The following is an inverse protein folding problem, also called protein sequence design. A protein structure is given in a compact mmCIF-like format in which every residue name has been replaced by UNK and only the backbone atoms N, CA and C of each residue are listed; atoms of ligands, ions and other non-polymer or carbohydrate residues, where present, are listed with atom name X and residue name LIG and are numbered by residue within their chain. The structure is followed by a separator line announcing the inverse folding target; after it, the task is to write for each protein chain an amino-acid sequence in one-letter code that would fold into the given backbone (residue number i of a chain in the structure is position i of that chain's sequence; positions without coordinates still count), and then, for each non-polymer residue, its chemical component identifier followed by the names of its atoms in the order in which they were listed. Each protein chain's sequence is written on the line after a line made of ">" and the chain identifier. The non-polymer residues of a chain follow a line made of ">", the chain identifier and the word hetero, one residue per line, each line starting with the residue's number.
data_IF_344925681636
#
_entry.id   IF_344925681636
#
_cell.length_a   1.000
_cell.length_b   1.000
_cell.length_c   1.000
_cell.angle_alpha   90.00
_cell.angle_beta   90.00
_cell.angle_gamma   90.00
#
_symmetry.space_group_name_H-M   'P 1'
#
loop_
_entity.id
_entity.type
_entity.pdbx_description
1 polymer ?
#
# COMPACT_ATOMS: atom_id res chain seq x y z
N UNK A 1 -2.71 22.25 16.06
CA UNK A 1 -3.79 23.21 16.29
C UNK A 1 -3.65 24.09 15.17
N UNK A 2 -2.50 25.69 15.82
CA UNK A 2 -1.87 26.81 14.96
C UNK A 2 -1.20 26.62 13.58
N UNK A 3 -1.00 25.74 13.93
CA UNK A 3 -0.02 25.03 12.34
C UNK A 3 -1.41 24.72 11.27
N UNK A 4 -1.93 23.76 11.68
CA UNK A 4 -3.37 23.58 10.66
C UNK A 4 -3.73 25.03 10.29
N UNK A 5 -4.16 26.01 11.00
CA UNK A 5 -4.90 26.86 10.14
C UNK A 5 -4.21 27.74 9.37
N UNK A 6 -2.85 27.76 9.00
CA UNK A 6 -1.98 27.95 8.06
C UNK A 6 -2.71 27.36 7.01
N UNK A 7 -3.44 26.20 7.07
CA UNK A 7 -3.91 25.89 5.61
C UNK A 7 -5.47 26.10 5.12
N UNK A 8 -5.99 27.39 5.80
CA UNK A 8 -7.26 28.03 5.61
C UNK A 8 -8.49 26.99 5.62
N UNK A 9 -8.41 25.73 5.72
CA UNK A 9 -9.31 25.17 5.75
C UNK A 9 -10.38 24.96 7.45
N UNK A 10 -11.77 25.02 7.07
CA UNK A 10 -12.24 25.25 8.86
C UNK A 10 -11.66 23.76 9.88
N UNK A 11 -11.05 24.18 11.00
CA UNK A 11 -10.52 23.08 11.69
C UNK A 11 -11.51 23.24 13.22
N UNK A 12 -11.85 22.11 13.26
CA UNK A 12 -12.55 21.67 14.81
C UNK A 12 -11.49 20.58 15.63
N UNK A 13 -11.63 20.86 16.66
CA UNK A 13 -10.98 19.95 17.59
C UNK A 13 -12.14 19.48 18.89
N UNK A 14 -11.74 18.18 19.01
CA UNK A 14 -12.65 17.14 20.04
C UNK A 14 -11.99 16.45 21.34
N UNK A 15 -12.15 16.56 22.69
CA UNK A 15 -11.42 15.96 23.49
C UNK A 15 -11.85 14.74 23.24
N UNK A 16 -10.29 13.31 24.24
CA UNK A 16 -10.79 12.07 24.54
C UNK A 16 -11.72 11.84 24.82
N UNK A 17 -12.30 12.39 26.11
CA UNK A 17 -13.07 12.32 26.52
C UNK A 17 -14.93 12.32 25.56
N UNK A 18 -15.10 13.42 24.92
CA UNK A 18 -16.03 13.51 23.97
C UNK A 18 -16.28 12.40 23.16
N UNK A 19 -14.48 12.12 22.73
CA UNK A 19 -15.05 10.85 21.60
C UNK A 19 -15.33 9.58 22.60
N UNK A 20 -14.81 9.35 23.76
CA UNK A 20 -15.38 7.85 24.35
C UNK A 20 -16.44 8.34 24.83
N UNK A 21 -17.58 9.68 25.00
CA UNK A 21 -18.49 9.50 25.53
C UNK A 21 -19.54 9.87 23.74
N UNK A 22 -19.16 9.97 22.27
CA UNK A 22 -19.56 9.79 21.45
C UNK A 22 -20.18 8.41 21.77
N UNK A 23 -18.87 7.32 21.25
CA UNK A 23 -18.66 5.82 21.29
C UNK A 23 -19.54 5.00 21.69
N UNK A 24 -19.72 5.60 23.36
CA UNK A 24 -20.14 5.03 24.14
C UNK A 24 -22.11 5.12 24.63
N UNK A 25 -22.66 6.46 24.09
CA UNK A 25 -23.80 6.42 23.73
C UNK A 25 -24.39 6.24 22.40
N UNK A 26 -23.74 6.04 21.61
CA UNK A 26 -24.08 5.31 20.33
C UNK A 26 -23.69 3.74 20.13
N UNK A 27 -23.42 3.23 21.49
CA UNK A 27 -23.26 1.80 21.39
C UNK A 27 -22.88 1.00 20.94
N UNK A 28 -21.23 2.28 20.71
CA UNK A 28 -20.18 1.16 19.55
C UNK A 28 -18.67 0.67 20.03
N UNK A 29 -18.34 -0.53 19.52
CA UNK A 29 -16.95 -1.25 20.09
C UNK A 29 -15.81 -0.55 20.02
N UNK A 30 -14.65 -0.27 20.85
CA UNK A 30 -13.54 0.05 20.39
C UNK A 30 -12.68 0.03 19.76
N UNK A 31 -12.65 0.79 18.40
CA UNK A 31 -11.75 0.34 17.57
C UNK A 31 -10.85 1.33 17.17
N UNK A 32 -9.78 1.79 16.67
CA UNK A 32 -9.04 3.12 15.92
C UNK A 32 -9.89 3.72 14.82
N UNK A 33 -10.80 3.24 13.96
CA UNK A 33 -11.38 3.40 12.56
C UNK A 33 -12.71 4.25 13.55
N UNK A 34 -13.10 3.11 14.33
CA UNK A 34 -14.83 4.00 14.89
C UNK A 34 -14.39 5.01 16.37
N UNK A 35 -13.43 4.99 16.65
CA UNK A 35 -12.59 6.33 17.62
C UNK A 35 -12.80 7.49 16.75
N UNK A 36 -11.97 7.24 15.71
CA UNK A 36 -11.62 8.16 14.85
C UNK A 36 -13.26 9.14 14.39
N UNK A 37 -13.91 8.44 14.00
CA UNK A 37 -15.44 8.62 13.60
C UNK A 37 -16.10 9.20 14.51
N UNK A 38 -16.15 9.16 15.78
CA UNK A 38 -16.18 9.43 16.89
C UNK A 38 -16.13 10.56 17.61
N UNK A 39 -15.04 11.44 16.67
CA UNK A 39 -14.07 12.54 17.24
C UNK A 39 -15.03 13.95 16.91
N UNK A 40 -14.96 14.67 18.42
CA UNK A 40 -16.24 15.95 17.84
C UNK A 40 -17.76 15.60 18.02
N UNK A 41 -18.26 16.66 17.36
CA UNK A 41 -19.89 16.83 17.88
C UNK A 41 -20.28 15.63 16.93
N UNK A 42 -20.80 14.59 17.61
CA UNK A 42 -21.45 13.32 16.47
C UNK A 42 -22.85 13.20 17.27
N UNK A 43 -23.64 13.73 16.41
CA UNK A 43 -25.45 13.32 17.13
C UNK A 43 -25.52 11.78 16.27
N UNK A 44 -25.34 11.63 14.90
CA UNK A 44 -25.97 9.94 14.79
C UNK A 44 -24.48 9.66 13.85
N UNK A 45 -23.95 8.36 14.42
CA UNK A 45 -22.89 7.48 13.24
C UNK A 45 -23.60 6.16 13.01
N UNK A 46 -23.91 5.57 11.41
CA UNK A 46 -24.07 4.34 10.75
C UNK A 46 -22.99 4.33 10.24
N UNK A 47 -22.64 3.28 10.51
CA UNK A 47 -21.55 1.87 9.89
C UNK A 47 -22.22 1.24 9.20
N UNK A 48 -22.02 1.73 8.02
CA UNK A 48 -22.76 0.61 6.82
C UNK A 48 -21.92 -0.57 6.29
N UNK A 49 -20.33 -0.72 6.67
CA UNK A 49 -19.52 -2.18 6.64
C UNK A 49 -18.80 -2.71 7.66
N UNK A 50 -18.42 -3.47 7.94
CA UNK A 50 -16.90 -4.20 8.60
C UNK A 50 -16.08 -4.44 8.13
N UNK A 51 -16.34 -4.32 6.68
CA UNK A 51 -15.02 -4.85 5.85
C UNK A 51 -14.23 -3.86 5.62
N UNK A 52 -13.05 -3.28 6.48
CA UNK A 52 -12.37 -1.93 6.56
C UNK A 52 -10.96 -2.57 6.03
N UNK A 53 -10.41 -1.95 5.43
CA UNK A 53 -9.33 -2.01 4.78
C UNK A 53 -8.38 -1.28 5.32
N UNK A 54 -7.26 -2.77 5.59
CA UNK A 54 -6.65 -2.86 6.73
C UNK A 54 -5.03 -2.51 5.78
N UNK A 55 -4.20 -1.11 6.58
CA UNK A 55 -2.84 -0.78 6.01
C UNK A 55 -2.51 -1.09 6.63
N UNK A 56 -0.92 -1.27 6.43
CA UNK A 56 0.40 -1.21 7.39
C UNK A 56 1.57 -0.16 6.69
N UNK A 57 1.78 0.89 7.64
CA UNK A 57 3.02 1.58 7.56
C UNK A 57 4.46 0.73 7.02
N UNK A 58 4.91 0.19 5.87
CA UNK A 58 6.15 -0.60 5.64
C UNK A 58 7.13 0.43 5.28
N UNK A 59 6.81 1.70 4.94
CA UNK A 59 8.07 2.31 4.37
C UNK A 59 8.13 2.17 3.00
N UNK A 60 9.20 3.16 2.37
CA UNK A 60 10.02 3.08 0.74
C UNK A 60 10.98 1.97 1.01
N UNK A 61 11.26 0.98 -0.20
CA UNK A 61 12.65 0.20 0.21
C UNK A 61 13.45 1.03 -0.26
N UNK A 62 14.99 0.70 0.20
CA UNK A 62 16.31 1.03 0.11
C UNK A 62 16.84 1.98 -1.13
N UNK A 63 16.78 3.27 -1.21
CA UNK A 63 16.91 4.19 -2.24
C UNK A 63 18.72 3.80 -2.90
N UNK A 64 19.18 2.50 -2.27
CA UNK A 64 20.48 2.14 -2.66
C UNK A 64 20.39 1.56 -4.32
N UNK A 65 21.49 2.41 -5.02
CA UNK A 65 21.29 2.08 -6.49
C UNK A 65 22.25 1.07 -7.29
N UNK A 66 23.95 0.79 -6.46
CA UNK A 66 24.92 0.04 -6.36
C UNK A 66 25.11 -0.84 -5.13
N UNK A 67 25.50 -1.52 -4.97
CA UNK A 67 26.03 -2.32 -3.73
C UNK A 67 27.80 -1.45 -3.82
N UNK A 68 27.99 -1.16 -2.25
CA UNK A 68 29.55 -0.40 -1.67
C UNK A 68 29.78 -1.38 -1.46
N UNK A 69 31.28 -1.07 -1.44
CA UNK A 69 32.24 -1.98 -0.55
C UNK A 69 32.06 -0.98 1.22
N UNK A 70 33.06 -1.54 2.00
CA UNK A 70 33.34 -0.78 3.25
C UNK A 70 34.04 0.20 2.92
N UNK A 71 34.80 1.03 2.04
CA UNK A 71 35.30 2.14 1.48
C UNK A 71 34.74 2.70 0.64
N UNK A 72 33.29 2.77 0.39
CA UNK A 72 32.61 3.29 -0.23
C UNK A 72 32.60 3.50 -1.82
N UNK A 73 33.32 2.18 -2.00
CA UNK A 73 33.76 2.03 -3.95
C UNK A 73 32.07 1.48 -4.57
N UNK A 74 31.38 1.75 -5.52
CA UNK A 74 31.22 0.65 -6.02
C UNK A 74 31.13 -0.95 -6.32
N UNK A 75 30.69 -2.29 -6.15
CA UNK A 75 30.84 -3.43 -6.39
C UNK A 75 30.07 -4.16 -7.15
N UNK A 76 28.69 -3.30 -7.67
CA UNK A 76 27.73 -3.80 -8.85
C UNK A 76 27.39 -2.90 -9.46
N UNK A 77 27.08 -3.22 -10.35
CA UNK A 77 26.56 -2.76 -11.71
C UNK A 77 25.18 -1.74 -11.21
N UNK A 78 24.69 0.00 -11.48
CA UNK A 78 23.62 0.29 -11.03
C UNK A 78 22.44 -0.56 -11.20
N UNK A 79 21.72 -0.52 -10.68
CA UNK A 79 20.14 -0.58 -11.21
C UNK A 79 19.74 -0.28 -11.94
N UNK A 80 19.01 -0.82 -12.97
CA UNK A 80 18.39 -0.46 -14.38
C UNK A 80 16.81 0.04 -14.03
N UNK A 81 16.70 1.25 -14.33
CA UNK A 81 15.42 1.73 -14.33
C UNK A 81 14.73 2.08 -15.85
N UNK A 82 13.23 0.93 -15.18
CA UNK A 82 12.28 0.99 -16.11
C UNK A 82 10.96 2.30 -16.39
N UNK A 83 10.85 2.75 -17.55
CA UNK A 83 9.49 3.26 -17.77
C UNK A 83 8.05 3.12 -17.15
N UNK A 84 7.98 1.49 -17.56
CA UNK A 84 6.74 0.86 -17.71
C UNK A 84 6.51 0.51 -16.18
N UNK A 85 7.40 -0.23 -15.08
CA UNK A 85 7.48 -0.47 -13.84
C UNK A 85 8.32 -0.14 -13.42
N UNK A 86 8.11 -0.10 -11.74
CA UNK A 86 9.41 -0.01 -10.47
C UNK A 86 8.77 -1.33 -9.53
N UNK A 87 9.85 -1.32 -8.97
CA UNK A 87 9.99 -2.34 -7.69
C UNK A 87 9.11 -1.59 -6.85
N UNK A 88 7.77 -2.59 -5.94
CA UNK A 88 6.93 -2.18 -5.32
C UNK A 88 5.27 -1.89 -5.74
N UNK A 89 5.95 -1.79 -6.99
CA UNK A 89 4.35 -0.94 -8.23
C UNK A 89 3.44 -2.24 -8.15
N UNK A 90 1.89 -1.72 -7.70
CA UNK A 90 1.10 -2.41 -7.48
C UNK A 90 0.14 -3.20 -8.87
N UNK A 91 0.49 -4.63 -9.36
CA UNK A 91 -0.22 -4.55 -10.81
C UNK A 91 -1.36 -6.03 -10.95
N UNK A 92 -1.97 -5.55 -12.02
CA UNK A 92 -2.98 -6.63 -12.01
C UNK A 92 -2.32 -7.78 -13.06
N UNK A 93 -2.08 -8.86 -13.22
CA UNK A 93 -1.46 -9.84 -14.11
C UNK A 93 -2.00 -10.88 -14.07
N UNK A 94 -2.71 -11.32 -15.51
CA UNK A 94 -3.47 -12.70 -15.98
C UNK A 94 -2.15 -13.32 -16.77
N UNK A 95 -2.33 -14.67 -16.20
CA UNK A 95 -1.77 -16.26 -16.39
C UNK A 95 -2.37 -16.93 -17.20
N UNK A 96 -2.15 -16.91 -18.41
CA UNK A 96 -3.05 -17.76 -19.17
C UNK A 96 -3.37 -18.86 -19.25
N UNK A 97 -2.00 -19.79 -19.06
CA UNK A 97 -1.67 -21.37 -18.26
C UNK A 97 -0.98 -21.71 -17.48
N UNK A 98 -1.26 -22.64 -16.71
CA UNK A 98 -0.98 -23.29 -15.16
C UNK A 98 0.91 -23.21 -15.60
N UNK A 99 1.46 -23.14 -14.33
CA UNK A 99 2.64 -23.39 -14.32
C UNK A 99 3.06 -23.89 -12.92
N UNK A 100 4.15 -24.75 -12.66
CA UNK A 100 4.75 -25.56 -12.13
C UNK A 100 3.70 -25.24 -10.70
N UNK A 101 3.47 -24.13 -9.75
CA UNK A 101 2.91 -24.39 -8.59
C UNK A 101 1.51 -23.19 -9.10
N UNK A 102 1.19 -23.11 -9.63
CA UNK A 102 0.42 -21.79 -10.15
C UNK A 102 -0.08 -22.10 -10.98
N UNK A 103 -1.70 -21.86 -10.55
CA UNK A 103 -2.63 -21.82 -11.99
C UNK A 103 -3.20 -20.88 -13.39
N UNK A 104 -3.64 -20.72 -13.98
CA UNK A 104 -4.14 -20.06 -15.09
C UNK A 104 -5.04 -18.94 -14.40
N UNK A 105 -4.98 -17.89 -14.38
CA UNK A 105 -5.99 -16.78 -13.52
C UNK A 105 -5.27 -15.26 -13.33
N UNK A 106 -6.31 -14.75 -12.99
CA UNK A 106 -6.07 -12.95 -12.79
C UNK A 106 -5.35 -12.87 -11.30
N UNK A 107 -4.51 -12.12 -11.20
CA UNK A 107 -3.48 -12.40 -10.09
C UNK A 107 -3.38 -10.56 -9.44
N UNK A 108 -3.49 -10.09 -8.45
CA UNK A 108 -2.98 -8.51 -7.68
C UNK A 108 -1.64 -8.74 -6.85
N UNK A 109 -0.42 -8.22 -7.71
CA UNK A 109 0.14 -8.84 -6.70
C UNK A 109 1.21 -7.00 -7.02
N UNK A 110 2.45 -7.00 -5.58
CA UNK A 110 3.73 -5.96 -6.13
C UNK A 110 4.41 -6.91 -7.28
N UNK A 111 5.34 -5.56 -7.57
CA UNK A 111 6.83 -6.18 -8.69
C UNK A 111 7.50 -6.16 -7.93
N UNK A 112 8.23 -7.51 -8.15
CA UNK A 112 9.21 -7.64 -7.40
C UNK A 112 10.45 -7.42 -7.67
N UNK A 113 10.97 -7.65 -9.26
CA UNK A 113 11.39 -7.07 -10.37
C UNK A 113 11.57 -6.69 -11.38
N UNK A 114 11.51 -5.47 -11.84
CA UNK A 114 11.35 -4.91 -13.29
C UNK A 114 12.42 -5.35 -13.96
N UNK A 115 12.01 -6.02 -15.28
CA UNK A 115 12.99 -6.56 -16.28
C UNK A 115 12.57 -5.43 -17.50
N UNK A 116 13.36 -5.89 -18.93
CA UNK A 116 13.64 -4.78 -20.37
C UNK A 116 11.83 -4.44 -20.51
N UNK A 117 11.30 -5.40 -20.94
CA UNK A 117 10.45 -5.82 -21.19
C UNK A 117 9.30 -6.18 -20.48
N UNK A 118 8.93 -6.36 -19.56
CA UNK A 118 8.36 -7.11 -19.05
C UNK A 118 8.27 -7.17 -16.92
N UNK A 119 7.96 -7.96 -16.44
CA UNK A 119 8.46 -7.99 -14.80
C UNK A 119 8.04 -8.98 -14.22
N UNK A 120 8.79 -9.22 -13.03
CA UNK A 120 8.64 -10.47 -11.57
C UNK A 120 7.39 -10.09 -11.21
N UNK A 121 6.43 -10.98 -10.58
CA UNK A 121 5.53 -10.86 -9.47
C UNK A 121 5.65 -11.81 -8.46
N UNK A 122 5.33 -11.52 -7.43
CA UNK A 122 5.09 -13.09 -6.39
C UNK A 122 3.45 -13.16 -5.94
N UNK A 123 3.61 -14.28 -6.50
CA UNK A 123 2.14 -14.80 -6.48
C UNK A 123 2.56 -16.63 -5.61
N UNK A 124 1.69 -16.50 -4.76
CA UNK A 124 1.20 -17.74 -3.32
C UNK A 124 2.57 -17.91 -2.80
N UNK A 125 4.01 -16.97 -3.04
CA UNK A 125 4.90 -16.83 -2.67
C UNK A 125 6.42 -17.13 -3.56
N UNK A 126 5.55 -17.87 -4.94
CA UNK A 126 6.86 -17.75 -5.97
C UNK A 126 6.58 -16.89 -6.87
N UNK A 127 8.14 -16.77 -7.34
CA UNK A 127 8.22 -15.44 -8.52
C UNK A 127 8.35 -15.95 -9.72
N UNK A 128 6.86 -15.23 -10.67
CA UNK A 128 6.75 -15.64 -11.80
C UNK A 128 7.16 -14.48 -12.74
N UNK A 129 7.50 -14.33 -13.88
CA UNK A 129 8.15 -14.17 -14.89
C UNK A 129 7.23 -13.80 -15.53
N UNK A 130 6.84 -12.37 -16.40
CA UNK A 130 6.23 -11.84 -17.35
C UNK A 130 7.39 -11.26 -18.17
N UNK A 131 7.35 -12.01 -19.39
CA UNK A 131 8.43 -11.42 -20.18
C UNK A 131 7.86 -10.00 -21.15
N UNK A 132 6.37 -9.96 -21.25
CA UNK A 132 6.32 -8.39 -21.79
C UNK A 132 4.49 -7.64 -21.31
N UNK A 133 4.90 -6.88 -21.00
CA UNK A 133 3.53 -5.94 -20.14
C UNK A 133 2.37 -6.33 -20.81
N UNK A 134 2.03 -7.47 -22.05
CA UNK A 134 0.66 -7.22 -22.50
C UNK A 134 -0.12 -8.29 -21.75
N UNK A 135 0.08 -8.50 -20.46
CA UNK A 135 -0.67 -8.83 -19.91
C UNK A 135 -0.84 -8.77 -18.32
N UNK A 136 -0.25 -7.26 -18.48
CA UNK A 136 0.00 -7.00 -17.09
C UNK A 136 -0.35 -5.76 -16.97
N UNK A 137 -1.15 -4.70 -16.26
CA UNK A 137 -1.70 -3.70 -15.67
C UNK A 137 -1.57 -2.41 -14.69
N UNK A 138 -0.95 -1.91 -14.50
CA UNK A 138 -0.05 -0.85 -13.62
C UNK A 138 -1.50 -0.56 -12.28
N UNK A 139 -1.72 -0.76 -11.33
CA UNK A 139 -2.67 -0.43 -10.58
C UNK A 139 -2.21 0.70 -9.87
N UNK A 140 -1.12 0.73 -8.78
CA UNK A 140 -0.83 2.06 -8.81
C UNK A 140 0.75 1.62 -8.56
N UNK A 141 1.60 3.31 -8.23
CA UNK A 141 2.51 3.27 -7.70
C UNK A 141 2.77 2.66 -6.34
N UNK A 142 4.22 2.30 -6.04
CA UNK A 142 4.71 2.38 -4.17
C UNK A 142 4.39 3.29 -3.52
N UNK A 143 3.64 2.88 -2.36
CA UNK A 143 3.33 4.42 -1.71
C UNK A 143 4.12 3.67 -0.41
N UNK A 144 4.73 3.09 0.42
CA UNK A 144 5.11 2.85 1.39
C UNK A 144 4.38 1.87 2.31
N UNK A 145 2.75 1.53 1.61
CA UNK A 145 2.26 1.00 2.49
C UNK A 145 1.67 -0.73 2.05
N UNK A 146 1.50 -1.18 3.13
CA UNK A 146 0.90 -2.63 2.72
C UNK A 146 -0.61 -3.13 3.12
N UNK A 147 -1.13 -3.53 1.88
CA UNK A 147 -2.45 -3.92 2.09
C UNK A 147 -2.65 -5.00 2.44
N UNK A 148 -3.58 -5.75 3.64
CA UNK A 148 -3.66 -6.59 3.86
C UNK A 148 -5.28 -7.17 4.27
#
# INVERSE_FOLDING_TARGET
>A
FNKLKETGLPITTGSGGLTKFNRTRLGLPKTHWIDAACVGKVEILKILTTKILTVKSTGHSCRRFCRINKFGFPCTEPKKIFTHVSTGDFVKATLHKDRKNITSGRYVSRVKTPTKNGCEIVINGFRVEFSTMKDITKVHCSDGYSYV
#
